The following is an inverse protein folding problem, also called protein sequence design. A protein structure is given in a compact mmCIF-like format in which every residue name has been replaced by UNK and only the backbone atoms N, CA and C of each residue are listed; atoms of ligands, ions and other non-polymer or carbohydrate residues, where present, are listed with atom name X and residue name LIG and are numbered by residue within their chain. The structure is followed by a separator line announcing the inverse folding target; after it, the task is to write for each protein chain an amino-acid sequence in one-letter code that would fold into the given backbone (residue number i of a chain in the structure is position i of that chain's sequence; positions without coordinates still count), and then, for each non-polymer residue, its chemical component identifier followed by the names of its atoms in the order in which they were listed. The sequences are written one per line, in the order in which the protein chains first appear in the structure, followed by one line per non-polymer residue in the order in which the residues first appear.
data_IF_092970125975
#
_entry.id   IF_092970125975
#
_cell.length_a   1.000
_cell.length_b   1.000
_cell.length_c   1.000
_cell.angle_alpha   90.00
_cell.angle_beta   90.00
_cell.angle_gamma   90.00
#
_symmetry.space_group_name_H-M   'P 1'
#
loop_
_entity.id
_entity.type
_entity.pdbx_description
1 polymer ?
#
# COMPACT_ATOMS: atom_id res chain seq x y z
N UNK A 1 -12.26 8.03 24.12
CA UNK A 1 -13.50 6.93 23.83
C UNK A 1 -13.33 5.89 22.55
N UNK A 2 -13.85 4.75 22.83
CA UNK A 2 -12.61 3.30 22.38
C UNK A 2 -12.69 3.13 20.77
N UNK A 3 -11.17 3.22 20.46
CA UNK A 3 -10.81 2.73 19.43
C UNK A 3 -9.18 2.49 19.12
N UNK A 4 -9.06 1.24 19.17
CA UNK A 4 -7.97 0.57 18.53
C UNK A 4 -8.09 -0.63 17.36
N UNK A 5 -9.44 -0.52 16.83
CA UNK A 5 -9.25 -1.16 15.74
C UNK A 5 -11.03 -2.12 15.38
N UNK A 6 -12.20 -1.47 16.51
CA UNK A 6 -13.70 -2.38 16.72
C UNK A 6 -14.10 -1.04 16.16
N UNK A 7 -14.84 -2.05 14.74
CA UNK A 7 -16.15 -0.44 14.53
C UNK A 7 -17.13 -0.92 15.25
N UNK A 8 -18.29 0.00 14.87
CA UNK A 8 -19.75 -0.11 15.29
C UNK A 8 -20.11 -1.13 14.46
N UNK A 9 -20.78 -1.78 15.19
CA UNK A 9 -21.54 -3.44 14.78
C UNK A 9 -20.40 -4.78 15.01
N UNK A 10 -19.61 -4.48 15.83
CA UNK A 10 -18.26 -5.58 16.38
C UNK A 10 -17.86 -6.54 15.25
N UNK A 11 -17.92 -5.83 13.89
CA UNK A 11 -17.01 -6.22 13.23
C UNK A 11 -15.38 -5.96 13.56
N UNK A 12 -14.78 -7.22 13.65
CA UNK A 12 -13.19 -7.30 13.74
C UNK A 12 -12.37 -7.29 12.10
N UNK A 13 -11.68 -6.64 11.51
CA UNK A 13 -10.73 -6.87 10.55
C UNK A 13 -9.40 -6.73 10.82
N UNK A 14 -8.76 -7.57 11.26
CA UNK A 14 -7.31 -8.05 11.69
C UNK A 14 -6.52 -7.65 10.34
N UNK A 15 -5.39 -7.05 10.70
CA UNK A 15 -4.19 -6.44 9.73
C UNK A 15 -3.54 -8.04 9.65
N UNK A 16 -3.62 -8.67 8.32
CA UNK A 16 -2.60 -9.86 8.00
C UNK A 16 -1.44 -9.72 7.00
N UNK A 17 -0.77 -10.92 7.14
CA UNK A 17 -0.43 -10.35 5.52
C UNK A 17 -0.63 -10.87 4.76
N UNK A 18 0.11 -10.43 3.20
CA UNK A 18 -0.92 -10.33 2.19
C UNK A 18 -0.60 -9.28 1.56
N UNK A 19 -1.08 -8.39 0.48
CA UNK A 19 -1.12 -8.24 -0.80
C UNK A 19 -1.77 -6.69 -0.63
N UNK A 20 -1.30 -5.76 -0.48
CA UNK A 20 -2.40 -4.17 -0.56
C UNK A 20 -1.74 -3.32 -1.75
N UNK A 21 -2.88 -2.51 -2.43
CA UNK A 21 -2.96 -1.87 -3.40
C UNK A 21 -2.80 -0.83 -2.72
N UNK A 22 -2.00 0.84 -3.20
CA UNK A 22 -2.52 2.42 -2.78
C UNK A 22 -3.54 2.57 -4.02
N UNK A 23 -4.51 3.08 -3.92
CA UNK A 23 -5.57 2.96 -4.87
C UNK A 23 -5.65 4.03 -5.59
N UNK A 24 -5.36 4.45 -6.73
CA UNK A 24 -5.68 5.54 -7.25
C UNK A 24 -6.60 6.54 -7.11
N UNK A 25 -6.97 7.77 -6.92
CA UNK A 25 -8.03 8.53 -7.44
C UNK A 25 -8.35 8.89 -8.17
N UNK A 26 -9.56 8.67 -8.77
CA UNK A 26 -9.99 8.90 -10.12
C UNK A 26 -10.98 9.96 -9.76
N UNK A 27 -10.55 10.91 -11.38
CA UNK A 27 -11.12 12.38 -11.51
C UNK A 27 -11.84 12.40 -12.83
N UNK A 28 -13.02 13.25 -12.57
CA UNK A 28 -13.90 13.84 -13.92
C UNK A 28 -13.06 14.75 -15.20
N UNK A 29 -13.14 14.56 -16.11
CA UNK A 29 -11.73 15.06 -17.42
C UNK A 29 -11.93 16.81 -17.09
N UNK A 30 -12.80 16.84 -16.71
CA UNK A 30 -13.41 18.60 -17.21
C UNK A 30 -13.15 19.46 -15.75
N UNK A 31 -13.47 18.58 -14.52
CA UNK A 31 -13.85 19.38 -13.33
C UNK A 31 -12.59 18.57 -11.99
N UNK A 32 -11.99 18.24 -12.52
CA UNK A 32 -10.89 17.40 -11.52
C UNK A 32 -11.43 17.19 -10.32
N UNK A 33 -13.09 16.82 -10.22
CA UNK A 33 -13.62 16.22 -9.14
C UNK A 33 -13.70 15.05 -8.92
N UNK A 34 -13.73 14.15 -8.00
CA UNK A 34 -13.99 12.99 -7.68
C UNK A 34 -14.56 11.95 -8.55
N UNK A 35 -14.43 11.61 -9.26
CA UNK A 35 -14.91 10.20 -10.31
C UNK A 35 -15.17 8.70 -9.04
N UNK A 36 -16.21 9.27 -7.89
CA UNK A 36 -16.88 8.16 -7.07
C UNK A 36 -16.80 6.38 -7.73
N UNK A 37 -17.72 6.48 -8.87
CA UNK A 37 -18.45 5.28 -8.88
C UNK A 37 -17.33 4.61 -9.67
N UNK A 38 -16.16 5.29 -10.48
CA UNK A 38 -14.99 4.61 -10.84
C UNK A 38 -14.19 4.51 -10.00
N UNK A 39 -14.19 4.19 -8.81
CA UNK A 39 -13.12 4.66 -7.28
C UNK A 39 -14.10 3.39 -6.46
N UNK A 40 -14.98 2.81 -6.34
CA UNK A 40 -15.73 2.17 -5.66
C UNK A 40 -15.43 0.73 -6.68
N UNK A 41 -16.16 0.76 -7.90
CA UNK A 41 -15.90 0.16 -8.59
C UNK A 41 -14.11 -0.77 -8.82
N UNK A 42 -13.06 0.27 -8.47
CA UNK A 42 -11.83 -0.13 -8.49
C UNK A 42 -11.52 -1.23 -7.06
N UNK A 43 -11.90 -0.28 -6.17
CA UNK A 43 -11.96 -1.13 -5.29
C UNK A 43 -11.96 -2.53 -4.49
N UNK A 44 -13.55 -2.26 -5.22
CA UNK A 44 -14.33 -3.90 -5.17
C UNK A 44 -13.53 -4.79 -5.95
N UNK A 45 -13.11 -4.90 -7.10
CA UNK A 45 -12.56 -5.30 -7.78
C UNK A 45 -10.91 -6.34 -7.46
N UNK A 46 -10.66 -4.63 -7.03
CA UNK A 46 -9.11 -5.05 -6.34
C UNK A 46 -8.99 -6.26 -5.23
N UNK A 47 -10.50 -6.15 -3.98
CA UNK A 47 -10.54 -6.32 -3.00
C UNK A 47 -11.38 -8.00 -3.05
N UNK A 48 -11.68 -8.22 -4.55
CA UNK A 48 -12.59 -9.62 -4.73
C UNK A 48 -11.67 -10.18 -5.42
N UNK A 49 -10.38 -9.89 -5.96
CA UNK A 49 -8.78 -10.94 -6.23
C UNK A 49 -7.79 -11.01 -4.72
N UNK A 50 -8.58 -10.57 -3.51
CA UNK A 50 -7.29 -10.96 -1.97
C UNK A 50 -6.69 -9.21 -2.14
N UNK A 51 -6.73 -8.25 -2.59
CA UNK A 51 -6.18 -7.10 -2.48
C UNK A 51 -6.68 -5.98 -1.67
N UNK A 52 -6.17 -5.94 -0.51
CA UNK A 52 -6.70 -4.89 0.55
C UNK A 52 -6.22 -3.74 0.22
N UNK A 53 -6.90 -2.79 0.13
CA UNK A 53 -7.00 -0.92 -0.43
C UNK A 53 -6.43 -0.13 1.00
N UNK A 54 -5.64 0.63 -0.04
CA UNK A 54 -4.85 1.89 0.51
C UNK A 54 -5.21 3.03 -0.03
N UNK A 55 -5.56 3.72 0.94
CA UNK A 55 -6.64 4.70 0.04
C UNK A 55 -6.14 6.18 0.65
N UNK A 56 -5.89 7.03 -0.41
CA UNK A 56 -5.30 8.45 -0.09
C UNK A 56 -3.95 8.14 0.43
N UNK A 57 -2.96 7.42 -0.29
CA UNK A 57 -1.98 7.25 -0.47
C UNK A 57 -0.86 7.86 -1.71
N UNK A 58 0.30 7.63 -2.01
CA UNK A 58 0.57 8.54 -3.12
C UNK A 58 0.82 7.97 -5.02
N UNK A 59 0.30 7.30 -4.88
CA UNK A 59 -0.34 6.71 -5.90
C UNK A 59 -2.10 6.95 -5.98
N UNK A 60 -2.53 7.42 -4.45
CA UNK A 60 -4.06 7.98 -4.83
C UNK A 60 -3.85 9.71 -4.48
N UNK A 61 -2.50 9.96 -4.99
CA UNK A 61 -2.65 11.16 -5.24
C UNK A 61 -2.72 12.22 -4.05
N UNK A 62 -2.81 11.74 -2.73
CA UNK A 62 -3.12 12.81 -1.23
C UNK A 62 -2.76 13.75 -1.48
N UNK A 63 -1.92 14.39 -1.69
CA UNK A 63 -1.13 15.78 -1.50
C UNK A 63 -1.60 16.62 -2.75
N UNK A 64 -3.02 16.51 -3.15
CA UNK A 64 -3.55 16.73 -4.31
C UNK A 64 -4.90 16.93 -3.66
N UNK A 65 -5.49 15.84 -2.74
CA UNK A 65 -6.57 15.98 -2.04
C UNK A 65 -7.08 17.19 -0.85
N UNK A 66 -8.07 17.60 -0.64
CA UNK A 66 -8.43 17.98 0.27
C UNK A 66 -8.51 17.02 1.23
N UNK A 67 -8.16 17.61 2.72
CA UNK A 67 -9.29 16.53 4.04
C UNK A 67 -10.47 16.05 3.09
N UNK A 68 -11.67 16.42 3.22
CA UNK A 68 -12.66 17.04 2.84
C UNK A 68 -13.24 15.03 1.61
N UNK A 69 -12.35 15.94 0.57
CA UNK A 69 -11.87 14.32 -0.54
C UNK A 69 -11.08 12.94 0.10
N UNK A 70 -10.19 12.91 0.84
CA UNK A 70 -9.78 11.98 1.73
C UNK A 70 -10.89 11.31 2.41
N UNK A 71 -11.72 12.13 3.27
CA UNK A 71 -12.65 11.46 3.83
C UNK A 71 -13.76 10.84 2.75
N UNK A 72 -14.11 11.49 1.71
CA UNK A 72 -14.98 11.13 1.15
C UNK A 72 -14.74 9.66 0.08
N UNK A 73 -13.46 9.48 0.32
CA UNK A 73 -12.84 8.20 -1.09
C UNK A 73 -12.76 7.12 0.53
N UNK A 74 -12.75 7.43 1.80
CA UNK A 74 -12.51 6.64 2.45
C UNK A 74 -13.75 5.70 2.80
N UNK A 75 -14.85 6.67 2.96
CA UNK A 75 -16.25 6.92 3.45
C UNK A 75 -16.59 5.78 1.77
N UNK A 76 -16.66 6.19 0.73
CA UNK A 76 -16.76 5.72 -0.48
C UNK A 76 -16.28 4.01 -0.07
N UNK A 77 -15.08 3.82 -0.52
CA UNK A 77 -14.40 2.50 -0.33
C UNK A 77 -14.67 1.86 0.57
N UNK A 78 -15.11 2.29 1.65
CA UNK A 78 -15.75 1.61 3.06
C UNK A 78 -17.44 0.99 2.69
N UNK A 79 -18.30 1.94 2.15
CA UNK A 79 -19.91 1.56 1.62
C UNK A 79 -19.73 0.71 0.57
N UNK A 80 -18.26 0.37 -0.76
CA UNK A 80 -18.33 -0.42 -1.76
C UNK A 80 -18.18 -1.60 -1.15
N UNK A 81 -17.10 -2.02 -0.58
CA UNK A 81 -16.69 -3.19 0.00
C UNK A 81 -17.68 -3.68 1.14
N UNK A 82 -18.44 -3.06 1.80
CA UNK A 82 -19.71 -3.32 2.84
C UNK A 82 -21.01 -3.92 1.79
N UNK A 83 -21.03 -3.12 0.37
CA UNK A 83 -22.03 -3.76 -0.27
C UNK A 83 -21.79 -4.87 -1.51
N UNK A 84 -20.46 -5.13 -1.48
CA UNK A 84 -20.14 -6.52 -2.76
C UNK A 84 -20.56 -7.28 -1.22
N UNK A 85 -20.28 -7.22 0.08
CA UNK A 85 -20.21 -8.33 0.84
C UNK A 85 -18.53 -8.94 1.50
N UNK A 86 -17.60 -7.79 1.14
CA UNK A 86 -16.43 -7.52 1.61
C UNK A 86 -16.01 -7.23 3.11
N UNK A 87 -16.81 -6.95 3.76
CA UNK A 87 -17.04 -6.45 5.15
C UNK A 87 -16.02 -6.83 5.86
N UNK A 88 -15.07 -7.79 5.81
CA UNK A 88 -14.09 -8.08 6.68
C UNK A 88 -12.72 -7.59 5.74
N UNK A 89 -12.94 -6.88 4.96
CA UNK A 89 -11.85 -6.49 4.11
C UNK A 89 -10.93 -5.05 4.89
N UNK A 90 -10.02 -4.79 5.37
CA UNK A 90 -9.96 -3.60 6.26
C UNK A 90 -9.56 -2.54 5.19
N UNK A 91 -9.43 -1.11 5.35
CA UNK A 91 -8.65 -0.45 4.79
C UNK A 91 -7.68 0.03 5.34
N UNK A 92 -6.33 0.88 4.51
CA UNK A 92 -5.34 1.61 5.13
C UNK A 92 -5.63 2.61 4.63
N UNK A 93 -5.59 3.68 5.55
CA UNK A 93 -5.70 5.50 5.03
C UNK A 93 -4.42 5.75 5.21
N UNK A 94 -4.07 6.71 4.06
CA UNK A 94 -2.75 7.36 4.27
C UNK A 94 -3.05 9.03 4.83
N UNK A 95 -2.49 9.62 5.78
CA UNK A 95 -2.37 10.66 6.49
C UNK A 95 -1.66 11.28 6.91
N UNK A 96 -0.38 10.76 6.37
CA UNK A 96 1.24 11.41 6.20
C UNK A 96 0.77 13.20 5.91
N UNK A 97 1.36 13.88 6.44
CA UNK A 97 1.25 15.30 6.28
C UNK A 97 2.57 16.39 6.21
N UNK A 98 2.09 17.53 6.23
CA UNK A 98 3.39 18.61 6.25
C UNK A 98 3.62 18.70 7.98
N UNK A 99 2.96 18.23 8.80
CA UNK A 99 3.05 18.48 9.85
C UNK A 99 2.18 17.16 10.88
N UNK A 100 2.58 17.09 12.34
CA UNK A 100 3.00 16.29 13.49
C UNK A 100 1.17 16.62 13.67
N UNK A 101 0.81 17.51 14.40
CA UNK A 101 -0.43 18.00 13.88
C UNK A 101 -1.70 17.75 13.09
N UNK A 102 -0.95 18.21 11.62
CA UNK A 102 -2.18 17.57 10.89
C UNK A 102 -2.28 16.52 10.51
N UNK A 103 -0.86 15.76 10.64
CA UNK A 103 -0.99 13.82 10.63
C UNK A 103 -1.89 13.07 11.65
N UNK A 104 -2.09 13.58 12.71
CA UNK A 104 -2.90 13.46 13.78
C UNK A 104 -4.03 13.65 13.40
N UNK A 105 -4.64 15.36 12.88
CA UNK A 105 -6.09 15.92 12.44
C UNK A 105 -6.14 14.58 11.43
N UNK A 106 -5.92 14.33 9.90
CA UNK A 106 -6.05 13.48 9.18
C UNK A 106 -6.42 11.62 10.07
N UNK A 107 -5.01 11.14 10.58
CA UNK A 107 -5.68 10.37 11.58
C UNK A 107 -6.86 10.05 11.78
N UNK A 108 -7.62 10.77 12.53
CA UNK A 108 -8.97 11.09 13.35
C UNK A 108 -9.88 11.39 12.48
N UNK A 109 -10.07 11.88 11.12
CA UNK A 109 -10.43 11.86 10.07
C UNK A 109 -10.68 10.55 8.99
N UNK A 110 -9.60 9.97 9.24
CA UNK A 110 -9.70 8.92 8.52
C UNK A 110 -10.03 7.57 9.43
N UNK A 111 -10.15 7.63 10.57
CA UNK A 111 -10.61 6.91 11.60
C UNK A 111 -12.21 7.15 11.62
N UNK A 112 -12.94 8.21 11.46
CA UNK A 112 -14.50 8.64 11.10
C UNK A 112 -14.94 8.20 10.12
N UNK A 113 -14.23 8.16 9.17
CA UNK A 113 -14.79 7.58 7.67
C UNK A 113 -15.13 6.31 7.45
N UNK A 114 -14.16 5.17 8.47
CA UNK A 114 -14.04 3.78 8.40
C UNK A 114 -12.89 3.80 8.28
N UNK A 115 -11.52 4.15 7.65
CA UNK A 115 -10.61 3.14 8.21
C UNK A 115 -10.39 2.22 9.15
N UNK A 116 -9.33 1.34 8.65
CA UNK A 116 -9.10 0.24 10.01
C UNK A 116 -7.72 0.58 10.56
N UNK A 117 -7.05 0.92 9.66
CA UNK A 117 -5.58 1.74 9.85
C UNK A 117 -5.08 2.71 9.19
N UNK A 118 -3.76 3.68 9.73
CA UNK A 118 -3.43 4.46 8.87
C UNK A 118 -1.78 4.11 8.43
N UNK A 119 -1.61 4.54 7.44
CA UNK A 119 0.17 5.00 6.96
C UNK A 119 0.74 6.33 6.71
N UNK A 120 1.60 6.18 7.04
CA UNK A 120 2.44 7.76 7.80
C UNK A 120 3.84 7.99 7.41
N UNK A 121 3.62 8.66 6.13
CA UNK A 121 4.95 9.09 5.36
C UNK A 121 5.67 10.61 6.20
N UNK A 122 6.88 10.44 6.56
CA UNK A 122 7.19 12.10 7.02
C UNK A 122 7.65 12.82 5.74
N UNK A 123 6.99 14.03 6.08
CA UNK A 123 7.06 14.69 5.10
C UNK A 123 8.52 15.40 4.26
N UNK A 124 8.62 15.13 3.13
CA UNK A 124 10.06 15.58 2.60
C UNK A 124 10.45 17.34 2.18
N UNK A 125 9.29 17.77 2.80
CA UNK A 125 9.63 19.52 2.88
C UNK A 125 10.30 20.01 3.39
N UNK A 126 10.90 19.45 4.35
CA UNK A 126 11.81 20.07 5.55
C UNK A 126 13.16 19.38 5.68
N UNK A 127 13.57 17.98 4.73
CA UNK A 127 14.14 16.95 4.52
C UNK A 127 15.57 17.53 4.85
N UNK A 128 16.29 18.59 4.50
CA UNK A 128 17.59 19.06 4.92
C UNK A 128 17.71 19.01 6.08
N UNK A 129 16.88 19.33 7.07
CA UNK A 129 16.89 19.34 8.58
C UNK A 129 16.33 17.99 9.09
N UNK A 130 15.43 17.80 8.53
CA UNK A 130 14.60 16.37 9.39
C UNK A 130 15.39 15.57 8.76
N UNK A 131 16.00 14.86 7.87
CA UNK A 131 16.44 13.22 6.93
C UNK A 131 18.22 13.18 8.18
N UNK A 132 18.74 13.65 8.85
CA UNK A 132 19.38 13.57 9.61
C UNK A 132 19.21 13.53 10.97
N UNK A 133 18.40 13.88 11.02
CA UNK A 133 17.75 13.73 13.00
C UNK A 133 16.73 13.01 13.27
N UNK A 134 17.51 11.80 13.56
CA UNK A 134 16.82 10.41 14.39
C UNK A 134 16.03 10.74 15.39
N UNK A 135 16.33 11.24 16.06
CA UNK A 135 15.59 12.19 17.14
C UNK A 135 13.99 12.23 17.06
N UNK A 136 13.85 13.73 16.04
CA UNK A 136 13.08 13.95 15.33
C UNK A 136 12.02 13.59 14.91
N UNK A 137 12.46 12.69 14.24
CA UNK A 137 11.85 11.66 13.34
C UNK A 137 11.12 10.70 14.07
N UNK A 138 12.15 9.80 15.21
CA UNK A 138 11.63 9.08 16.44
C UNK A 138 10.63 9.95 16.81
N UNK A 139 10.81 11.14 17.57
CA UNK A 139 9.24 12.17 18.11
C UNK A 139 8.21 11.88 17.96
N UNK A 140 8.21 11.99 15.74
CA UNK A 140 7.57 12.16 15.39
C UNK A 140 6.60 10.77 15.37
N UNK A 141 6.90 9.50 14.87
CA UNK A 141 6.03 8.51 15.18
C UNK A 141 5.54 8.09 16.21
N UNK A 142 6.52 8.76 17.42
CA UNK A 142 6.04 8.60 18.97
C UNK A 142 4.78 9.40 19.51
N UNK A 143 4.76 10.53 18.95
CA UNK A 143 3.73 11.46 19.09
C UNK A 143 2.30 11.39 18.05
N UNK A 144 3.09 10.28 16.90
CA UNK A 144 1.33 9.96 16.02
C UNK A 144 0.71 8.52 16.76
N UNK A 145 1.27 7.71 17.02
CA UNK A 145 1.45 6.26 17.87
C UNK A 145 0.58 6.96 18.97
N UNK A 146 1.00 7.42 19.94
CA UNK A 146 0.24 8.05 21.15
C UNK A 146 -1.23 8.72 20.75
N UNK A 147 -1.43 9.63 20.16
CA UNK A 147 -2.51 9.91 19.80
C UNK A 147 -3.68 9.40 18.38
N UNK A 148 -3.29 8.56 17.62
CA UNK A 148 -3.84 7.91 16.56
C UNK A 148 -4.60 7.01 17.85
N UNK A 149 -5.98 7.08 16.99
CA UNK A 149 -7.11 6.12 17.66
C UNK A 149 -7.32 5.16 16.86
N UNK A 150 -6.29 4.74 15.96
CA UNK A 150 -6.54 3.20 15.19
C UNK A 150 -4.67 2.89 14.72
N UNK A 151 -4.46 1.60 14.14
CA UNK A 151 -3.18 1.40 14.16
C UNK A 151 -2.20 2.15 13.04
N UNK A 152 -1.10 2.26 13.26
CA UNK A 152 -0.70 3.21 12.32
C UNK A 152 0.62 2.09 11.58
N UNK A 153 1.02 2.36 10.19
CA UNK A 153 1.76 1.50 9.71
C UNK A 153 3.36 3.15 9.48
N UNK A 154 4.43 2.89 9.44
CA UNK A 154 5.36 3.20 8.97
C UNK A 154 5.18 3.66 7.15
N UNK A 155 5.32 4.58 6.64
CA UNK A 155 5.86 4.50 5.22
C UNK A 155 7.30 5.07 5.05
N UNK A 156 7.92 4.09 4.68
CA UNK A 156 9.44 4.42 4.44
C UNK A 156 9.60 4.88 2.68
N UNK A 157 9.19 5.93 2.25
CA UNK A 157 9.85 6.24 0.71
C UNK A 157 10.71 7.52 0.70
N UNK A 158 11.93 7.25 0.40
CA UNK A 158 12.98 8.52 0.32
C UNK A 158 12.43 9.39 -0.94
N UNK A 159 12.10 8.57 -2.19
CA UNK A 159 11.95 9.28 -3.30
C UNK A 159 10.77 10.50 -3.26
N UNK A 160 9.61 10.04 -2.16
CA UNK A 160 8.61 10.97 -2.09
C UNK A 160 8.81 11.91 -1.01
N UNK A 161 9.66 11.24 0.17
CA UNK A 161 9.98 12.20 1.30
C UNK A 161 11.53 12.79 1.26
N UNK A 162 11.86 13.80 0.00
CA UNK A 162 12.81 14.78 0.03
C UNK A 162 14.06 13.49 0.38
N UNK A 163 14.29 12.62 0.37
CA UNK A 163 15.73 11.90 0.61
C UNK A 163 15.78 11.39 2.05
N UNK A 164 14.61 11.53 2.92
CA UNK A 164 14.06 10.60 4.42
C UNK A 164 14.26 9.58 4.21
N UNK A 165 15.31 8.80 4.73
CA UNK A 165 15.38 7.13 4.81
C UNK A 165 15.61 6.43 6.07
N UNK A 166 14.59 6.35 6.57
CA UNK A 166 14.41 5.84 7.96
C UNK A 166 15.33 4.03 8.04
N UNK A 167 16.26 4.29 8.66
CA UNK A 167 17.39 2.89 8.54
C UNK A 167 16.32 1.89 9.25
N UNK A 168 16.68 0.48 9.41
CA UNK A 168 16.35 -0.89 10.29
C UNK A 168 15.97 -0.22 11.64
N UNK A 169 17.32 0.23 11.89
CA UNK A 169 17.68 0.44 13.84
C UNK A 169 16.72 1.29 13.96
N UNK A 170 15.88 2.57 13.87
CA UNK A 170 15.18 3.20 14.07
C UNK A 170 13.92 3.09 13.86
N UNK A 171 13.39 1.95 12.84
CA UNK A 171 12.26 1.13 12.41
C UNK A 171 11.85 0.39 13.38
N UNK A 172 13.03 -0.70 14.24
CA UNK A 172 13.23 -1.31 14.99
C UNK A 172 12.85 -0.97 16.35
N UNK A 173 13.42 0.50 16.64
CA UNK A 173 13.33 0.66 17.82
C UNK A 173 12.13 1.15 17.98
N UNK A 174 11.22 2.22 17.02
CA UNK A 174 9.72 2.57 17.04
C UNK A 174 8.95 1.54 17.22
N UNK A 175 9.49 0.14 16.63
CA UNK A 175 8.27 -1.14 16.39
C UNK A 175 8.44 -1.29 18.21
N UNK A 176 9.67 -1.45 19.16
CA UNK A 176 9.63 -1.83 20.28
C UNK A 176 8.94 -0.54 21.12
N UNK A 177 9.19 0.41 20.81
CA UNK A 177 8.83 1.56 21.99
C UNK A 177 6.86 2.12 21.75
N UNK A 178 6.63 1.57 20.70
CA UNK A 178 5.40 1.96 19.84
C UNK A 178 4.50 0.96 19.86
N UNK A 179 3.34 0.83 21.09
CA UNK A 179 2.18 -0.26 20.53
C UNK A 179 1.28 0.03 19.66
N UNK A 180 1.28 1.02 19.36
CA UNK A 180 0.01 1.52 18.16
C UNK A 180 0.65 1.37 16.82
N UNK A 181 2.13 0.80 16.54
CA UNK A 181 2.31 0.94 15.73
C UNK A 181 2.79 -0.48 15.00
N UNK A 182 1.94 -0.70 13.87
CA UNK A 182 1.53 -1.90 13.32
C UNK A 182 2.56 -2.62 12.40
N UNK A 183 3.21 -1.93 11.63
CA UNK A 183 4.35 -2.22 10.78
C UNK A 183 4.98 -1.20 9.80
N UNK A 184 5.64 -1.35 8.76
CA UNK A 184 6.17 -0.73 7.86
C UNK A 184 6.18 -0.96 6.85
N UNK A 185 5.89 0.22 5.25
CA UNK A 185 6.05 -0.02 4.07
C UNK A 185 7.25 0.40 3.89
N UNK A 186 8.02 -0.27 3.02
CA UNK A 186 9.90 -0.33 2.31
C UNK A 186 9.60 0.04 0.83
N UNK A 187 9.40 1.15 0.65
CA UNK A 187 9.55 1.79 -1.05
C UNK A 187 10.64 2.06 -1.32
N UNK A 188 11.68 1.88 -0.64
CA UNK A 188 13.14 1.96 -0.57
C UNK A 188 14.41 1.04 -1.73
N UNK A 189 13.61 0.14 -1.89
CA UNK A 189 13.65 -1.10 -2.48
C UNK A 189 15.22 -1.85 -1.94
N UNK A 190 15.72 -1.55 -1.15
CA UNK A 190 16.44 -2.30 0.19
C UNK A 190 15.92 -3.56 0.96
N UNK A 191 16.36 -4.89 0.21
CA UNK A 191 15.85 -5.85 0.85
C UNK A 191 16.79 -6.17 1.84
N UNK A 192 17.56 -6.14 2.17
CA UNK A 192 18.55 -6.31 3.12
C UNK A 192 18.45 -5.09 4.16
N UNK A 193 17.66 -3.80 4.54
CA UNK A 193 16.65 -3.53 5.60
C UNK A 193 15.41 -4.21 5.73
N UNK A 194 14.83 -4.71 4.32
CA UNK A 194 13.35 -5.54 4.83
C UNK A 194 13.91 -6.70 5.70
N UNK A 195 14.85 -7.68 5.83
CA UNK A 195 15.33 -8.24 6.24
C UNK A 195 15.76 -8.47 7.80
N UNK A 196 16.58 -7.22 7.67
CA UNK A 196 17.05 -6.67 8.97
C UNK A 196 15.74 -6.42 9.78
N UNK A 197 14.91 -6.17 10.15
CA UNK A 197 13.43 -5.80 10.25
C UNK A 197 12.81 -6.88 10.75
N UNK A 198 12.69 -7.78 9.63
CA UNK A 198 12.10 -8.95 9.67
C UNK A 198 11.89 -9.91 10.43
N UNK A 199 13.46 -10.22 10.95
CA UNK A 199 14.37 -10.97 11.56
C UNK A 199 13.89 -10.60 12.89
N UNK A 200 13.96 -8.72 13.71
CA UNK A 200 13.83 -8.79 14.71
C UNK A 200 12.55 -9.06 14.98
N UNK A 201 11.17 -8.77 13.84
CA UNK A 201 9.96 -8.85 14.60
C UNK A 201 9.87 -10.13 14.65
N UNK A 202 10.42 -11.02 14.02
CA UNK A 202 9.69 -12.46 13.66
C UNK A 202 10.57 -13.20 15.32
N UNK A 203 11.47 -12.49 16.15
CA UNK A 203 12.01 -12.99 17.31
C UNK A 203 10.79 -14.14 17.82
N UNK A 204 10.65 -14.99 18.47
CA UNK A 204 9.91 -15.50 19.35
C UNK A 204 9.30 -14.75 20.67
N UNK A 205 10.37 -14.05 21.14
CA UNK A 205 10.18 -12.90 22.68
C UNK A 205 9.47 -11.82 21.98
N UNK A 206 9.84 -10.99 20.86
CA UNK A 206 9.02 -9.71 20.00
C UNK A 206 8.04 -9.93 20.19
N UNK A 207 6.67 -10.05 19.95
CA UNK A 207 5.24 -10.13 20.22
C UNK A 207 5.56 -10.04 21.63
N UNK A 208 6.29 -10.76 22.94
CA UNK A 208 5.62 -10.63 23.98
C UNK A 208 6.60 -9.82 25.13
N UNK A 209 7.46 -9.46 24.99
CA UNK A 209 8.06 -8.27 25.27
C UNK A 209 7.34 -6.65 24.52
N UNK A 210 6.98 -6.75 23.68
CA UNK A 210 6.45 -5.25 23.05
C UNK A 210 5.03 -5.51 21.95
N UNK A 211 3.90 -6.10 23.13
CA UNK A 211 2.98 -6.40 22.78
C UNK A 211 2.33 -5.14 21.83
N UNK A 212 1.10 -5.46 20.60
CA UNK A 212 0.96 -4.20 20.06
C UNK A 212 -0.62 -3.81 20.86
N UNK A 213 -0.80 -2.89 21.13
CA UNK A 213 -1.77 -2.08 21.62
C UNK A 213 -3.34 -2.86 20.64
N UNK A 214 -2.97 -3.42 19.88
CA UNK A 214 -4.41 -3.89 19.14
C UNK A 214 -3.98 -5.14 19.10
N UNK A 215 -4.49 -6.34 19.20
CA UNK A 215 -3.64 -8.04 19.39
C UNK A 215 -4.39 -8.48 17.85
N UNK A 216 -5.40 -7.58 17.16
CA UNK A 216 -5.70 -8.05 15.99
C UNK A 216 -4.27 -7.28 14.90
N UNK A 217 -4.01 -6.47 15.01
CA UNK A 217 -2.85 -5.63 14.46
C UNK A 217 -1.58 -5.96 14.73
N UNK A 218 -0.65 -7.04 14.25
CA UNK A 218 0.59 -7.76 14.65
C UNK A 218 1.69 -6.87 13.55
N UNK A 219 2.82 -6.26 13.65
CA UNK A 219 3.41 -5.59 13.24
C UNK A 219 4.28 -6.59 11.98
N UNK A 220 3.67 -5.76 10.90
CA UNK A 220 3.85 -6.36 9.46
C UNK A 220 4.89 -5.94 8.76
N UNK A 221 5.83 -6.48 8.24
CA UNK A 221 7.25 -5.73 7.40
C UNK A 221 6.85 -5.83 5.53
N UNK A 222 6.32 -5.16 5.20
CA UNK A 222 5.84 -4.77 3.92
C UNK A 222 6.67 -4.36 2.67
N UNK A 223 6.77 -5.15 1.56
CA UNK A 223 7.71 -4.54 0.66
C UNK A 223 7.01 -3.19 -0.56
N UNK A 224 7.48 -2.15 -1.05
CA UNK A 224 6.58 -1.18 -1.76
C UNK A 224 6.57 -1.59 -3.09
N UNK A 225 7.33 -2.73 -3.75
CA UNK A 225 7.43 -3.11 -5.05
C UNK A 225 7.19 -4.27 -5.08
N UNK A 226 6.63 -5.07 -5.85
CA UNK A 226 6.64 -6.71 -6.32
C UNK A 226 7.67 -7.34 -7.09
N UNK A 227 8.48 -6.71 -7.52
CA UNK A 227 9.63 -6.81 -7.95
C UNK A 227 10.63 -8.19 -7.41
N UNK A 228 10.70 -7.94 -6.23
CA UNK A 228 11.27 -8.49 -4.94
C UNK A 228 10.46 -9.39 -4.12
N UNK A 229 9.20 -9.68 -4.47
CA UNK A 229 8.21 -10.29 -3.76
C UNK A 229 8.45 -11.81 -3.40
N UNK A 230 9.12 -12.66 -3.93
CA UNK A 230 9.98 -13.84 -3.31
C UNK A 230 10.92 -13.82 -2.37
N UNK A 231 11.49 -13.07 -2.57
CA UNK A 231 13.00 -13.11 -1.91
C UNK A 231 12.62 -12.27 -0.58
N UNK A 232 11.93 -11.09 -0.38
CA UNK A 232 11.42 -10.56 0.39
C UNK A 232 10.64 -11.73 1.54
N UNK A 233 9.75 -12.61 1.10
CA UNK A 233 8.92 -13.71 1.48
C UNK A 233 9.99 -14.43 1.94
N UNK A 234 10.93 -15.05 1.35
CA UNK A 234 11.99 -15.77 2.11
C UNK A 234 12.64 -15.07 3.09
N UNK A 235 13.05 -13.91 3.41
CA UNK A 235 13.48 -12.88 4.48
C UNK A 235 12.32 -12.89 5.23
N UNK A 236 11.20 -13.55 5.86
CA UNK A 236 9.92 -12.94 6.63
C UNK A 236 9.20 -12.20 6.54
N UNK A 237 9.62 -11.48 5.19
CA UNK A 237 8.34 -10.21 4.56
C UNK A 237 7.20 -11.23 4.71
N UNK A 238 6.20 -9.78 4.94
CA UNK A 238 4.29 -10.00 5.12
C UNK A 238 3.82 -9.74 4.17
N UNK A 239 4.41 -9.75 3.05
CA UNK A 239 3.71 -9.60 1.30
C UNK A 239 4.27 -7.67 1.35
N UNK A 240 3.66 -6.78 0.35
CA UNK A 240 3.27 -6.17 0.09
C UNK A 240 2.32 -5.32 -0.19
N UNK A 241 2.99 -3.80 -0.26
CA UNK A 241 1.53 -3.04 -0.94
C UNK A 241 2.25 -2.06 -2.25
N UNK A 242 1.73 -2.34 -3.41
CA UNK A 242 2.14 -2.58 -4.60
C UNK A 242 1.61 -1.64 -5.55
N UNK A 243 2.08 -0.89 -6.26
CA UNK A 243 1.52 -0.06 -7.57
C UNK A 243 0.50 -1.27 -8.35
N UNK A 244 1.60 -2.00 -8.40
CA UNK A 244 1.27 -3.22 -9.64
C UNK A 244 0.04 -3.72 -9.57
N UNK A 245 -0.56 -4.22 -8.13
CA UNK A 245 -1.69 -4.43 -7.53
C UNK A 245 -2.80 -3.87 -7.61
N UNK A 246 -3.03 -2.75 -8.55
CA UNK A 246 -3.79 -2.09 -8.86
C UNK A 246 -4.32 -2.70 -10.39
N UNK A 247 -3.24 -2.93 -11.49
CA UNK A 247 -3.55 -3.44 -12.56
C UNK A 247 -3.54 -5.44 -12.37
N UNK A 248 -2.65 -5.97 -11.93
CA UNK A 248 -2.48 -7.66 -12.06
C UNK A 248 -2.73 -8.04 -10.60
N UNK A 249 -3.84 -7.48 -10.09
CA UNK A 249 -4.14 -8.03 -8.48
C UNK A 249 -4.20 -9.88 -8.94
N UNK A 250 -4.88 -10.38 -9.18
CA UNK A 250 -4.84 -11.84 -9.04
C UNK A 250 -3.58 -12.14 -9.53
N UNK A 251 -2.49 -12.16 -10.32
CA UNK A 251 -0.96 -12.62 -10.52
C UNK A 251 -0.14 -11.96 -9.42
N UNK A 252 -0.48 -10.88 -8.42
CA UNK A 252 0.75 -10.10 -7.92
C UNK A 252 0.17 -11.33 -6.81
N UNK A 253 -1.27 -11.62 -5.96
CA UNK A 253 -2.22 -12.51 -4.97
C UNK A 253 -1.38 -13.58 -4.99
N UNK A 254 -1.58 -14.05 -6.08
CA UNK A 254 -1.02 -15.63 -6.50
C UNK A 254 0.55 -16.24 -6.37
N UNK A 255 1.44 -15.00 -7.00
CA UNK A 255 3.12 -14.80 -6.85
C UNK A 255 3.20 -14.71 -5.19
N UNK A 256 2.31 -14.26 -4.33
CA UNK A 256 2.66 -14.05 -2.50
C UNK A 256 2.43 -15.55 -2.43
N UNK A 257 1.02 -16.22 -2.76
CA UNK A 257 0.50 -17.24 -2.39
C UNK A 257 1.53 -18.79 -2.65
N UNK A 258 2.21 -18.49 -3.71
CA UNK A 258 3.19 -19.17 -4.24
C UNK A 258 4.56 -19.28 -3.51
N UNK A 259 5.04 -17.97 -3.33
CA UNK A 259 6.02 -17.89 -2.25
C UNK A 259 5.66 -18.24 -1.09
N UNK A 260 4.71 -18.04 -0.49
CA UNK A 260 4.36 -19.11 1.14
C UNK A 260 4.14 -20.31 1.05
N UNK A 261 3.67 -20.60 0.04
CA UNK A 261 3.83 -22.65 -0.04
C UNK A 261 4.74 -23.40 -0.12
N UNK A 262 5.65 -22.19 -1.35
CA UNK A 262 7.31 -22.95 -1.72
C UNK A 262 8.08 -22.76 -0.58
N UNK A 263 8.02 -22.03 0.82
CA UNK A 263 8.37 -22.18 2.00
C UNK A 263 8.22 -24.02 2.52
N UNK A 264 7.22 -24.60 1.97
CA UNK A 264 6.77 -25.82 2.68
C UNK A 264 7.07 -26.92 2.18
N UNK A 265 6.86 -26.46 0.78
CA UNK A 265 6.97 -27.70 -0.90
C UNK A 265 7.71 -26.85 -1.46
N UNK A 266 9.54 -27.02 -1.33
CA UNK A 266 10.30 -26.24 -2.48
C UNK A 266 10.08 -26.69 -4.19
N UNK A 267 9.27 -27.79 -4.02
CA UNK A 267 8.80 -27.86 -5.71
C UNK A 267 8.06 -27.06 -6.66
N UNK A 268 7.21 -25.87 -5.52
CA UNK A 268 6.71 -24.73 -5.81
C UNK A 268 7.63 -23.42 -6.43
N UNK A 269 8.67 -23.48 -6.03
CA UNK A 269 9.64 -22.51 -5.83
C UNK A 269 9.95 -22.31 -7.45
N UNK A 270 10.18 -23.37 -8.16
CA UNK A 270 10.54 -23.06 -9.67
C UNK A 270 9.40 -22.09 -10.27
N UNK A 271 8.36 -22.24 -10.26
CA UNK A 271 7.11 -21.73 -10.46
C UNK A 271 6.49 -19.92 -9.80
N UNK A 272 7.29 -19.98 -8.56
CA UNK A 272 7.23 -18.88 -8.20
C UNK A 272 8.38 -18.28 -8.56
N UNK A 273 9.02 -18.11 -9.10
CA UNK A 273 10.69 -17.84 -9.43
C UNK A 273 9.79 -17.74 -10.84
N UNK A 274 9.28 -18.36 -11.89
CA UNK A 274 8.55 -17.86 -13.02
C UNK A 274 7.87 -16.84 -12.95
N UNK A 275 6.66 -16.98 -12.09
CA UNK A 275 5.73 -15.89 -11.93
C UNK A 275 6.46 -14.52 -11.33
N UNK A 276 7.13 -14.59 -10.28
CA UNK A 276 8.09 -13.61 -9.94
C UNK A 276 9.21 -12.69 -11.10
N UNK A 277 9.71 -13.66 -12.43
CA UNK A 277 10.40 -13.14 -13.28
C UNK A 277 9.49 -12.18 -14.11
N UNK A 278 8.60 -12.72 -14.08
CA UNK A 278 7.10 -11.79 -15.48
C UNK A 278 6.79 -10.22 -14.29
N UNK A 279 6.28 -10.80 -13.41
CA UNK A 279 5.85 -9.59 -12.33
C UNK A 279 7.06 -8.48 -12.15
N UNK A 280 8.38 -8.99 -12.34
CA UNK A 280 9.28 -7.96 -11.84
C UNK A 280 9.51 -6.98 -12.90
N UNK A 281 9.70 -7.73 -13.98
CA UNK A 281 9.90 -6.99 -15.26
C UNK A 281 8.46 -6.12 -15.75
N UNK A 282 7.53 -6.33 -15.25
CA UNK A 282 6.13 -5.61 -15.33
C UNK A 282 6.40 -4.71 -14.52
N UNK A 283 6.11 -4.67 -13.50
CA UNK A 283 6.88 -3.69 -12.44
C UNK A 283 7.55 -2.49 -12.35
N UNK A 284 8.70 -3.11 -12.75
CA UNK A 284 10.02 -2.33 -13.56
C UNK A 284 9.37 -1.31 -14.55
N UNK A 285 8.74 -2.02 -15.32
CA UNK A 285 8.74 -1.28 -17.04
C UNK A 285 7.26 -0.20 -15.94
N UNK A 286 6.45 -0.86 -15.50
CA UNK A 286 5.24 0.36 -15.44
C UNK A 286 5.18 1.30 -14.37
N UNK A 287 6.10 1.07 -13.17
CA UNK A 287 6.71 2.09 -12.48
C UNK A 287 7.35 3.05 -12.85
N UNK A 288 8.16 3.41 -13.93
CA UNK A 288 8.77 4.25 -14.53
C UNK A 288 7.85 5.27 -15.56
N UNK A 289 6.85 4.71 -15.71
CA UNK A 289 5.59 5.69 -16.01
C UNK A 289 4.49 6.53 -15.12
N UNK A 290 5.20 5.79 -13.69
CA UNK A 290 4.33 6.84 -12.33
C UNK A 290 2.60 6.12 -12.53
N UNK A 291 2.16 7.32 -11.82
CA UNK A 291 0.18 7.24 -11.53
C UNK A 291 -0.32 7.86 -12.98
N UNK A 292 0.17 8.17 -13.76
CA UNK A 292 -0.65 8.69 -15.01
C UNK A 292 -0.28 7.16 -16.06
N UNK A 293 1.03 6.55 -15.92
CA UNK A 293 0.74 5.44 -17.12
C UNK A 293 0.12 3.93 -16.35
N UNK A 294 -0.09 4.19 -14.85
CA UNK A 294 -1.06 3.46 -14.25
C UNK A 294 -2.44 3.51 -14.39
N UNK A 295 -2.42 4.82 -14.40
CA UNK A 295 -4.32 5.50 -14.76
C UNK A 295 -4.43 4.84 -16.49
N UNK A 296 -3.53 5.42 -17.30
CA UNK A 296 -3.78 4.88 -18.54
C UNK A 296 -4.05 3.41 -19.01
N UNK A 297 -2.90 2.53 -18.54
CA UNK A 297 -3.32 1.14 -17.89
C UNK A 297 -4.66 0.43 -17.46
N UNK A 298 -4.97 1.25 -16.56
CA UNK A 298 -6.40 0.87 -16.24
C UNK A 298 -7.55 1.49 -17.29
N UNK A 299 -7.25 2.16 -17.82
CA UNK A 299 -8.48 2.99 -18.57
C UNK A 299 -8.20 1.78 -19.91
N UNK A 300 -7.04 1.45 -20.65
CA UNK A 300 -6.90 0.40 -21.69
C UNK A 300 -7.73 -1.20 -21.27
N UNK A 301 -7.60 -1.61 -19.64
CA UNK A 301 -7.75 -2.36 -19.25
C UNK A 301 -9.50 -2.80 -18.70
N UNK A 302 -9.90 -2.13 -18.47
CA UNK A 302 -10.89 -1.82 -17.89
C UNK A 302 -12.23 -0.51 -17.62
N UNK A 303 -11.80 0.38 -19.20
CA UNK A 303 -12.66 1.16 -19.33
C UNK A 303 -12.61 2.70 -18.38
N UNK A 304 -11.69 2.49 -17.47
CA UNK A 304 -11.59 3.67 -16.65
C UNK A 304 -10.50 3.36 -15.87
N UNK A 305 -9.74 5.08 -15.70
CA UNK A 305 -8.47 5.15 -15.24
C UNK A 305 -8.25 6.56 -15.47
N UNK A 306 -8.49 7.66 -16.80
CA UNK A 306 -8.79 9.27 -16.54
C UNK A 306 -7.00 9.74 -16.65
N UNK A 307 -7.09 11.15 -16.46
CA UNK A 307 -5.86 11.80 -16.04
C UNK A 307 -5.71 11.70 -14.72
N UNK A 308 -4.13 12.07 -14.23
CA UNK A 308 -4.21 12.40 -13.19
C UNK A 308 -4.40 14.33 -12.38
N UNK A 309 -4.62 14.23 -11.50
CA UNK A 309 -4.81 15.81 -10.79
C UNK A 309 -3.51 16.51 -10.93
N UNK A 310 -3.97 18.16 -11.52
CA UNK A 310 -2.78 18.81 -12.08
C UNK A 310 -1.72 19.42 -10.68
N UNK A 311 -0.55 19.49 -10.64
CA UNK A 311 0.36 19.27 -11.56
C UNK A 311 0.64 18.63 -12.00
N UNK A 312 0.42 17.00 -11.56
CA UNK A 312 0.74 16.12 -12.28
C UNK A 312 0.69 15.62 -13.84
N UNK A 313 1.45 15.69 -14.43
CA UNK A 313 1.08 15.60 -16.61
C UNK A 313 0.22 14.29 -16.39
N UNK A 314 -0.53 14.85 -17.30
CA UNK A 314 -1.25 13.62 -18.07
C UNK A 314 0.40 12.52 -18.99
N UNK A 315 -0.17 11.26 -19.00
CA UNK A 315 0.75 10.59 -20.09
C UNK A 315 0.44 10.93 -21.20
N UNK A 316 2.25 11.22 -22.19
CA UNK A 316 2.04 11.21 -23.30
C UNK A 316 1.28 9.86 -24.02
N UNK A 317 0.25 10.53 -24.70
CA UNK A 317 -0.61 9.19 -25.96
C UNK A 317 0.52 8.36 -26.40
N UNK A 318 1.43 8.45 -27.20
CA UNK A 318 2.35 7.53 -27.73
C UNK A 318 3.40 7.16 -26.13
N UNK A 319 3.72 7.79 -25.67
CA UNK A 319 4.20 7.07 -24.70
C UNK A 319 3.25 5.91 -23.67
N UNK A 320 2.11 6.19 -23.67
CA UNK A 320 1.18 4.82 -22.93
C UNK A 320 1.16 4.12 -24.00
N UNK A 321 0.84 4.00 -25.31
CA UNK A 321 0.32 3.15 -26.66
C UNK A 321 1.62 2.17 -26.35
N UNK A 322 3.25 3.12 -26.18
CA UNK A 322 4.35 1.86 -26.34
C UNK A 322 4.40 1.13 -24.86
N UNK A 323 3.90 1.64 -23.74
CA UNK A 323 4.06 1.51 -22.26
C UNK A 323 2.72 -0.23 -22.61
N UNK A 324 1.55 0.40 -23.02
CA UNK A 324 1.18 -0.83 -23.39
C UNK A 324 1.37 -1.56 -24.31
N UNK A 325 1.82 -1.73 -25.53
CA UNK A 325 2.51 -2.24 -26.43
C UNK A 325 3.83 -3.04 -25.80
N UNK A 326 4.77 -2.62 -24.60
CA UNK A 326 5.41 -3.09 -23.97
C UNK A 326 5.65 -4.94 -23.67
N UNK A 327 6.87 -5.82 -24.13
CA UNK A 327 6.88 -6.94 -23.98
C UNK A 327 5.99 -7.39 -22.54
N UNK A 328 6.87 -6.63 -21.39
CA UNK A 328 6.84 -7.12 -20.01
C UNK A 328 5.44 -6.43 -19.67
N UNK A 329 4.41 -5.50 -20.49
CA UNK A 329 3.09 -5.44 -19.69
C UNK A 329 2.42 -6.03 -20.30
N UNK A 330 2.43 -6.74 -21.67
CA UNK A 330 1.76 -7.74 -21.87
C UNK A 330 1.87 -8.59 -21.39
N UNK A 331 2.97 -9.33 -20.85
CA UNK A 331 3.35 -10.82 -20.54
C UNK A 331 2.26 -10.55 -18.74
N UNK A 332 2.68 -9.56 -18.17
CA UNK A 332 1.87 -9.33 -16.77
C UNK A 332 0.41 -9.52 -17.31
N UNK A 333 -0.25 -8.87 -18.02
CA UNK A 333 -1.75 -8.62 -18.66
C UNK A 333 -2.36 -10.44 -19.31
N UNK A 334 -1.27 -10.91 -19.88
CA UNK A 334 -1.69 -12.08 -20.05
C UNK A 334 -1.53 -13.04 -18.64
N UNK A 335 -0.80 -12.78 -17.46
CA UNK A 335 -0.80 -13.61 -16.13
C UNK A 335 -2.09 -13.33 -15.96
N UNK A 336 -2.08 -12.31 -15.86
CA UNK A 336 -3.28 -11.65 -15.25
C UNK A 336 -5.30 -12.47 -15.71
N UNK A 337 -4.52 -12.60 -17.12
CA UNK A 337 -6.34 -13.23 -17.55
C UNK A 337 -5.86 -14.38 -17.70
N UNK A 338 -4.96 -15.29 -17.30
CA UNK A 338 -5.21 -16.81 -17.32
C UNK A 338 -5.39 -17.21 -16.34
N UNK A 339 -5.27 -16.26 -14.64
CA UNK A 339 -5.62 -16.40 -13.25
C UNK A 339 -7.15 -16.10 -13.27
N UNK A 340 -7.51 -15.24 -14.23
CA UNK A 340 -8.98 -14.91 -14.20
C UNK A 340 -9.50 -15.78 -14.94
N UNK A 341 -9.55 -16.76 -15.64
CA UNK A 341 -9.97 -17.82 -16.93
C UNK A 341 -10.54 -17.05 -17.42
N UNK A 342 -10.46 -15.63 -18.31
CA UNK A 342 -10.63 -14.70 -19.05
C UNK A 342 -9.96 -15.37 -20.44
N UNK A 343 -10.27 -15.59 -21.71
CA UNK A 343 -9.77 -15.98 -23.04
C UNK A 343 -8.35 -15.07 -23.10
N UNK A 344 -7.34 -15.59 -23.70
CA UNK A 344 -6.38 -15.19 -24.70
C UNK A 344 -7.08 -13.52 -25.74
N UNK A 345 -6.55 -12.73 -25.43
CA UNK A 345 -6.98 -11.45 -27.06
C UNK A 345 -5.38 -11.22 -27.94
#
# INVERSE_FOLDING_TARGET
MAANGYHANGITRPLMAGIFAPIPSFFLPETEDLDIPSFEAHVVRTATAGVGPLIAGSMGEAIHLSHSERVKLIHAGRKALDGAGLNHVPIIAGTGAGSTRETIELTNQAAMAGADYVIVITSGYFAGVLANNRAALKAFFVEVSEKSPIPVLIYNYPGASGGIDLDSDLITEIAEDCPNICGVKLTCGNVGKLTRIADAIAAPTFASLHPRKNPQAPFLVLGGYTDFLVPSTYASGHGAITGLANLFPNATVHLFKLAEASKKDPSLLQEAQRVQGIIARADFTISKASISGTKYLLEKMYGYGGTTRKPLPPIDPAVGEALWAHPHTRAGVQLERELTGKPRV
#
